data_IF_442863273223
#
_entry.id   IF_442863273223
#
_cell.length_a   1.000
_cell.length_b   1.000
_cell.length_c   1.000
_cell.angle_alpha   90.00
_cell.angle_beta   90.00
_cell.angle_gamma   90.00
#
_symmetry.space_group_name_H-M   'P 1'
#
loop_
_entity.id
_entity.type
_entity.pdbx_description
1 polymer ?
#
# COMPACT_ATOMS: atom_id res chain seq x y z
N UNK A 1 -20.07 -9.42 11.76
CA UNK A 1 -19.35 -9.56 11.44
C UNK A 1 -19.09 -8.19 10.21
N UNK A 2 -17.53 -7.62 10.12
CA UNK A 2 -17.53 -6.51 9.12
C UNK A 2 -16.65 -7.25 8.22
N UNK A 3 -16.77 -6.64 7.10
CA UNK A 3 -16.52 -6.79 5.78
C UNK A 3 -15.04 -6.90 5.73
N UNK A 4 -14.16 -7.45 5.00
CA UNK A 4 -12.66 -7.46 5.32
C UNK A 4 -12.37 -7.13 3.44
N UNK A 5 -11.65 -6.10 3.49
CA UNK A 5 -10.76 -6.54 1.62
C UNK A 5 -9.50 -7.06 1.91
N UNK A 6 -8.95 -7.97 0.48
CA UNK A 6 -7.78 -8.45 0.84
C UNK A 6 -7.39 -8.24 -0.62
N UNK A 7 -6.85 -7.21 -0.46
CA UNK A 7 -5.81 -6.68 -2.58
C UNK A 7 -4.66 -7.67 -2.50
N UNK A 8 -4.68 -8.45 -3.34
CA UNK A 8 -3.81 -8.84 -3.62
C UNK A 8 -2.55 -8.27 -5.19
N UNK A 9 -1.54 -7.83 -4.75
CA UNK A 9 -0.68 -6.98 -5.11
C UNK A 9 0.64 -8.33 -5.74
N UNK A 10 1.52 -8.04 -7.03
CA UNK A 10 2.91 -9.34 -7.53
C UNK A 10 3.56 -8.50 -6.75
N UNK A 11 4.34 -8.73 -6.82
CA UNK A 11 6.04 -8.56 -6.17
C UNK A 11 7.14 -9.03 -6.85
N UNK A 12 8.00 -8.41 -7.18
CA UNK A 12 9.28 -9.48 -7.63
C UNK A 12 10.39 -9.95 -6.81
N UNK A 13 10.53 -9.19 -5.46
CA UNK A 13 11.03 -9.59 -4.37
C UNK A 13 10.34 -9.48 -3.19
N UNK A 14 10.03 -10.65 -2.82
CA UNK A 14 9.05 -10.89 -1.29
C UNK A 14 9.17 -10.15 -0.26
N UNK A 15 10.80 -10.67 0.44
CA UNK A 15 11.52 -9.91 1.35
C UNK A 15 11.74 -8.76 1.37
N UNK A 16 11.83 -8.30 0.41
CA UNK A 16 12.10 -6.66 0.42
C UNK A 16 10.59 -6.02 0.03
N UNK A 17 9.52 -6.50 0.10
CA UNK A 17 8.33 -6.29 -0.08
C UNK A 17 7.93 -6.07 1.38
N UNK A 18 7.76 -7.12 2.19
CA UNK A 18 7.82 -7.54 3.87
C UNK A 18 8.30 -5.90 4.53
N UNK A 19 9.53 -6.20 4.25
CA UNK A 19 10.30 -5.28 4.88
C UNK A 19 9.84 -3.78 4.21
N UNK A 20 9.61 -3.12 3.55
CA UNK A 20 9.40 -1.81 3.01
C UNK A 20 7.38 -1.80 4.05
N UNK A 21 7.02 -2.60 3.90
CA UNK A 21 5.77 -2.67 4.51
C UNK A 21 5.83 -2.65 6.13
N UNK A 22 6.22 -3.09 6.94
CA UNK A 22 7.17 -3.42 8.22
C UNK A 22 7.47 -1.95 8.48
N UNK A 23 8.19 -1.48 7.66
CA UNK A 23 8.77 -0.15 7.99
C UNK A 23 7.55 0.74 8.18
N UNK A 24 6.55 0.59 7.44
CA UNK A 24 5.37 2.19 7.45
C UNK A 24 4.83 1.20 9.19
N UNK A 25 5.50 0.64 9.48
CA UNK A 25 4.47 0.31 10.85
C UNK A 25 3.55 -0.93 11.15
N UNK A 26 3.07 -1.70 9.88
CA UNK A 26 2.69 -2.65 9.41
C UNK A 26 2.53 -4.13 10.08
N UNK A 27 1.95 -4.77 10.82
CA UNK A 27 2.39 -6.44 11.03
C UNK A 27 2.32 -6.97 9.44
N UNK A 28 2.80 -8.45 9.52
CA UNK A 28 2.21 -9.34 9.00
C UNK A 28 1.89 -10.15 9.48
N UNK A 29 0.83 -11.37 8.75
CA UNK A 29 -0.01 -12.62 9.32
C UNK A 29 1.14 -14.12 9.45
N UNK A 30 1.82 -14.25 10.55
CA UNK A 30 2.87 -15.42 10.67
C UNK A 30 2.52 -16.60 9.72
N UNK A 31 0.89 -16.87 9.56
CA UNK A 31 0.36 -17.94 9.47
C UNK A 31 0.04 -18.26 7.73
N UNK A 32 0.40 -16.60 7.19
CA UNK A 32 0.60 -16.86 5.77
C UNK A 32 1.76 -16.89 4.98
N UNK A 33 3.05 -16.67 5.91
CA UNK A 33 4.25 -16.39 5.44
C UNK A 33 4.71 -17.73 5.07
N UNK A 34 4.77 -17.48 3.71
CA UNK A 34 5.23 -18.78 2.02
C UNK A 34 6.30 -18.12 1.65
N UNK A 35 7.39 -18.67 1.22
CA UNK A 35 8.84 -18.40 0.00
C UNK A 35 7.80 -17.32 -1.37
N UNK A 36 6.70 -17.54 -1.10
CA UNK A 36 6.00 -17.23 -2.61
C UNK A 36 4.79 -15.88 -2.25
N UNK A 37 4.47 -16.23 -1.01
CA UNK A 37 2.99 -15.25 -0.22
C UNK A 37 3.24 -14.76 0.97
N UNK A 38 3.11 -13.51 1.17
CA UNK A 38 2.87 -13.05 2.88
C UNK A 38 1.87 -12.13 2.60
N UNK A 39 1.00 -12.14 4.12
CA UNK A 39 0.05 -11.23 4.37
C UNK A 39 0.45 -10.01 5.02
N UNK A 40 -0.05 -9.13 4.78
CA UNK A 40 0.11 -7.52 5.52
C UNK A 40 -0.99 -7.12 6.59
N UNK A 41 -0.94 -6.79 7.54
CA UNK A 41 -2.16 -6.85 8.46
C UNK A 41 -1.84 -5.45 8.30
N UNK A 42 -3.18 -4.11 7.26
CA UNK A 42 -2.59 -2.98 7.80
C UNK A 42 -3.84 -2.78 8.65
N UNK A 43 -4.95 -3.33 8.64
CA UNK A 43 -6.25 -3.27 9.58
C UNK A 43 -6.71 -4.53 10.04
N UNK A 44 -7.95 -4.11 11.11
CA UNK A 44 -8.73 -5.43 11.58
C UNK A 44 -9.13 -6.10 10.20
N UNK A 45 -9.80 -4.83 8.73
CA UNK A 45 -10.57 -4.90 8.09
C UNK A 45 -9.96 -4.57 6.29
N UNK A 46 -8.61 -4.44 6.59
CA UNK A 46 -7.79 -4.61 5.52
C UNK A 46 -6.82 -5.12 5.48
N UNK A 47 -6.59 -5.75 4.31
CA UNK A 47 -5.17 -6.89 4.20
C UNK A 47 -4.68 -6.93 2.95
N UNK A 48 -3.29 -6.92 2.83
CA UNK A 48 -2.77 -7.22 1.34
C UNK A 48 -1.92 -8.62 1.37
N UNK A 49 -2.18 -8.93 0.56
CA UNK A 49 -1.45 -10.25 0.48
C UNK A 49 -0.50 -10.41 -0.55
N UNK A 50 0.92 -10.15 -0.52
CA UNK A 50 2.05 -9.67 -1.32
C UNK A 50 2.12 -11.37 -2.23
N UNK A 51 2.22 -11.51 -3.25
CA UNK A 51 2.59 -12.83 -4.38
C UNK A 51 3.73 -12.54 -5.23
N UNK A 52 4.28 -13.44 -5.14
CA UNK A 52 5.55 -13.41 -6.32
C UNK A 52 4.59 -13.44 -7.03
N UNK A 53 5.86 -12.69 -8.45
CA UNK A 53 5.32 -12.98 -9.95
C UNK A 53 4.11 -14.14 -10.51
N UNK A 54 4.64 -15.70 -10.24
CA UNK A 54 4.50 -16.99 -10.33
C UNK A 54 3.24 -16.92 -9.57
N UNK A 55 3.59 -16.81 -8.51
CA UNK A 55 2.20 -17.10 -7.59
C UNK A 55 0.74 -16.31 -7.96
N UNK A 56 0.83 -15.13 -8.33
CA UNK A 56 0.03 -14.16 -8.76
C UNK A 56 -0.92 -14.29 -9.69
N UNK A 57 0.23 -15.10 -10.94
CA UNK A 57 0.09 -15.36 -12.19
C UNK A 57 -1.16 -16.71 -12.15
N UNK A 58 -0.95 -17.91 -11.17
CA UNK A 58 -1.92 -18.74 -10.88
C UNK A 58 -2.93 -18.32 -10.60
N UNK A 59 -3.00 -17.14 -10.02
CA UNK A 59 -4.53 -16.51 -9.47
C UNK A 59 -4.96 -15.48 -10.71
N UNK A 60 -4.07 -15.18 -11.52
CA UNK A 60 -4.59 -13.71 -12.18
C UNK A 60 -5.50 -14.64 -13.46
N UNK A 61 -6.44 -14.11 -14.24
CA UNK A 61 -6.50 -14.93 -15.71
C UNK A 61 -6.39 -13.63 -16.60
N UNK A 62 -5.09 -12.94 -16.16
CA UNK A 62 -4.71 -11.93 -17.00
C UNK A 62 -2.74 -11.49 -16.33
N UNK A 63 -2.02 -10.76 -17.30
CA UNK A 63 -1.19 -11.09 -17.35
C UNK A 63 -1.21 -9.66 -16.22
N UNK A 64 0.49 -9.94 -15.94
CA UNK A 64 0.46 -8.79 -14.89
C UNK A 64 0.54 -7.04 -15.26
N UNK A 65 0.40 -6.11 -14.97
CA UNK A 65 0.31 -5.07 -15.41
C UNK A 65 1.94 -4.41 -14.93
N UNK A 66 2.32 -3.73 -15.77
CA UNK A 66 3.58 -3.66 -15.82
C UNK A 66 3.11 -1.85 -15.40
N UNK A 67 3.34 -2.41 -14.32
CA UNK A 67 3.74 -1.04 -12.76
C UNK A 67 4.68 0.39 -13.24
N UNK A 68 5.99 -0.04 -14.16
CA UNK A 68 6.53 0.99 -14.81
C UNK A 68 5.76 2.07 -15.85
N UNK A 69 4.95 1.67 -16.57
CA UNK A 69 4.21 2.42 -17.67
C UNK A 69 2.98 2.54 -17.60
N UNK A 70 1.76 1.92 -16.48
CA UNK A 70 0.62 2.04 -16.48
C UNK A 70 0.17 1.99 -15.23
N UNK A 71 -0.57 2.23 -14.66
CA UNK A 71 -1.30 1.63 -13.43
C UNK A 71 -2.42 1.11 -13.32
N UNK A 72 -2.81 0.30 -12.50
CA UNK A 72 -4.51 -0.12 -12.68
C UNK A 72 -4.80 0.81 -11.80
N UNK A 73 -4.62 0.89 -10.70
CA UNK A 73 -5.17 1.28 -8.85
C UNK A 73 -4.29 1.82 -8.38
N UNK A 74 -5.43 3.11 -7.43
CA UNK A 74 -4.43 4.01 -6.51
C UNK A 74 -5.00 3.46 -5.22
N UNK A 75 -4.09 3.41 -4.25
CA UNK A 75 -4.44 2.58 -3.06
C UNK A 75 -4.37 3.75 -1.85
N UNK A 76 -5.40 3.88 -1.36
CA UNK A 76 -5.65 5.37 -0.59
C UNK A 76 -6.01 4.78 1.14
N UNK A 77 -4.68 4.79 1.77
CA UNK A 77 -4.91 4.83 3.01
C UNK A 77 -5.46 6.18 3.72
N UNK A 78 -6.47 6.05 5.08
CA UNK A 78 -6.79 7.12 5.66
C UNK A 78 -5.66 7.18 7.08
N UNK A 79 -5.20 8.17 7.41
CA UNK A 79 -4.54 8.55 8.64
C UNK A 79 -5.21 8.89 9.96
N UNK A 80 -4.69 9.44 11.11
CA UNK A 80 -5.64 10.19 12.00
C UNK A 80 -5.11 11.34 12.12
N UNK A 81 -4.17 11.73 11.90
CA UNK A 81 -3.54 12.96 11.57
C UNK A 81 -2.53 13.69 10.17
N UNK A 82 -2.35 14.50 10.45
CA UNK A 82 -1.57 15.20 9.13
C UNK A 82 0.08 14.71 9.36
N UNK A 83 0.29 14.77 10.70
CA UNK A 83 1.84 13.64 11.22
C UNK A 83 2.09 12.61 10.64
N UNK A 84 0.62 11.88 11.52
CA UNK A 84 0.91 10.61 10.90
C UNK A 84 1.25 10.52 9.22
N UNK A 85 0.70 11.04 8.37
CA UNK A 85 0.76 11.28 7.06
C UNK A 85 1.91 11.26 6.88
N UNK A 86 2.75 12.46 6.98
CA UNK A 86 4.18 12.80 6.96
C UNK A 86 5.31 11.73 8.07
N UNK A 87 5.12 11.29 8.35
CA UNK A 87 5.93 10.23 9.18
C UNK A 87 5.84 9.05 8.64
N UNK A 88 4.92 8.26 8.09
CA UNK A 88 4.50 7.24 7.27
C UNK A 88 5.15 7.22 5.68
N UNK A 89 5.12 8.72 5.30
CA UNK A 89 5.42 8.99 3.88
C UNK A 89 7.25 8.50 4.07
N UNK A 90 7.81 9.61 4.92
CA UNK A 90 9.08 9.68 5.31
C UNK A 90 9.72 8.11 5.50
N UNK A 91 9.19 7.49 6.86
CA UNK A 91 9.93 6.07 6.78
C UNK A 91 9.01 5.42 5.13
N UNK A 92 8.07 5.44 3.80
CA UNK A 92 7.99 4.88 3.11
C UNK A 92 9.62 5.53 1.97
N UNK A 93 9.90 6.55 1.95
CA UNK A 93 10.67 6.90 1.00
C UNK A 93 12.44 6.66 1.58
N UNK A 94 12.29 6.48 3.29
CA UNK A 94 13.63 5.95 3.29
C UNK A 94 13.84 4.26 3.18
N UNK A 95 12.77 3.80 3.32
CA UNK A 95 12.34 2.59 2.70
C UNK A 95 12.41 2.09 1.30
N UNK A 96 12.76 2.89 0.23
CA UNK A 96 12.53 2.87 -0.82
C UNK A 96 11.38 3.08 -1.95
N UNK A 97 10.89 3.56 -1.29
CA UNK A 97 9.93 4.31 -2.05
C UNK A 97 10.22 5.46 -3.20
N UNK A 98 9.13 5.64 -4.59
CA UNK A 98 9.72 6.33 -5.31
C UNK A 98 8.44 7.14 -5.56
N UNK A 99 8.59 8.70 -6.08
CA UNK A 99 7.88 9.32 -6.64
C UNK A 99 6.69 10.00 -5.85
N UNK A 100 7.44 10.41 -4.47
CA UNK A 100 6.76 10.60 -3.45
C UNK A 100 6.48 12.42 -3.40
N UNK A 101 5.20 12.72 -3.13
CA UNK A 101 4.69 13.79 -3.68
C UNK A 101 3.52 14.19 -2.52
N UNK A 102 3.58 15.87 -1.70
CA UNK A 102 2.72 15.91 -0.87
C UNK A 102 1.64 16.97 -1.37
N UNK A 103 0.70 17.04 -1.20
CA UNK A 103 -0.35 17.92 -2.05
C UNK A 103 -1.67 17.90 -0.36
N UNK A 104 -1.75 19.71 -0.36
CA UNK A 104 -2.89 20.25 0.69
C UNK A 104 -3.61 20.79 -0.30
N UNK A 105 -4.66 19.87 -0.27
CA UNK A 105 -6.27 20.04 -0.74
C UNK A 105 -7.05 21.28 0.03
N UNK A 106 -6.45 21.75 1.87
CA UNK A 106 -7.16 22.49 2.43
C UNK A 106 -8.18 21.43 3.14
N UNK A 107 -8.63 20.91 2.97
CA UNK A 107 -9.81 19.76 3.85
C UNK A 107 -8.80 18.18 4.23
N UNK A 108 -8.31 17.75 2.99
CA UNK A 108 -7.48 17.20 2.83
C UNK A 108 -6.15 17.35 2.68
N UNK A 109 -5.03 15.91 3.38
CA UNK A 109 -3.61 16.50 3.33
C UNK A 109 -3.21 14.95 2.64
N UNK A 110 -2.52 14.47 1.56
CA UNK A 110 -2.41 13.41 1.30
C UNK A 110 -0.55 13.51 1.04
N UNK A 111 0.00 12.36 1.22
CA UNK A 111 0.95 12.22 0.38
C UNK A 111 1.48 10.88 -0.11
N UNK A 112 1.35 10.87 -1.31
CA UNK A 112 1.25 9.77 -2.52
C UNK A 112 2.82 9.11 -2.37
N UNK A 113 3.04 8.14 -2.79
CA UNK A 113 4.40 7.55 -3.15
C UNK A 113 4.27 5.71 -4.15
N UNK A 114 5.10 5.51 -4.66
CA UNK A 114 5.26 3.95 -5.40
C UNK A 114 5.93 3.32 -4.21
N UNK A 115 5.28 2.04 -4.10
CA UNK A 115 6.34 0.95 -3.52
C UNK A 115 7.29 0.33 -4.55
N UNK A 116 8.32 -0.63 -3.67
CA UNK A 116 9.11 -1.12 -4.46
C UNK A 116 8.88 -1.50 -5.99
N UNK A 117 7.88 -1.92 -5.79
CA UNK A 117 7.58 -3.04 -7.04
C UNK A 117 6.72 -1.54 -7.82
N UNK A 118 6.29 -0.86 -7.65
CA UNK A 118 5.39 0.48 -8.54
C UNK A 118 4.17 0.39 -7.90
N UNK A 119 3.66 0.15 -7.32
CA UNK A 119 2.14 0.11 -7.19
C UNK A 119 2.18 1.63 -6.30
N UNK A 120 0.89 2.17 -6.57
CA UNK A 120 0.52 3.29 -6.59
C UNK A 120 -0.23 3.43 -4.96
N UNK A 121 0.35 4.67 -3.81
CA UNK A 121 -0.22 4.64 -2.47
C UNK A 121 -0.41 5.87 -2.48
N UNK A 122 -1.25 6.44 -1.44
CA UNK A 122 -1.42 7.58 -0.78
C UNK A 122 -2.11 7.41 0.65
N UNK A 123 -1.51 8.34 1.85
CA UNK A 123 -1.99 8.51 2.74
C UNK A 123 -2.51 9.98 2.72
N UNK A 124 -4.11 9.68 3.50
CA UNK A 124 -4.88 10.47 3.29
C UNK A 124 -5.04 10.88 4.90
N UNK A 125 -5.09 12.44 5.49
CA UNK A 125 -5.93 12.48 6.99
C UNK A 125 -6.67 14.03 6.10
N UNK A 126 -7.95 13.62 6.35
CA UNK A 126 -9.11 14.56 6.15
C UNK A 126 -9.36 15.73 7.67
N UNK A 127 -9.21 17.05 7.63
CA UNK A 127 -9.46 18.00 8.73
C UNK A 127 -11.06 18.22 8.79
N UNK A 128 -11.65 17.82 7.50
CA UNK A 128 -13.01 18.16 7.38
C UNK A 128 -13.48 17.64 6.18
N UNK A 129 -14.90 17.13 6.36
CA UNK A 129 -16.04 16.73 5.37
C UNK A 129 -15.58 17.76 4.54
N UNK A 130 -15.84 17.12 3.22
CA UNK A 130 -15.94 17.91 1.45
C UNK A 130 -16.99 18.73 1.99
N UNK A 131 -17.08 19.53 1.01
CA UNK A 131 -18.14 21.06 1.11
C UNK A 131 -19.46 19.90 0.14
N UNK A 132 -20.47 19.88 1.24
CA UNK A 132 -21.64 18.91 0.14
C UNK A 132 -22.50 20.04 -1.09
N UNK A 133 -22.63 19.71 -2.44
CA UNK A 133 -23.36 20.41 -3.32
C UNK A 133 -24.78 19.99 -3.33
#
# INVERSE_FOLDING_TARGET
MSRQICINLPVADLPKSMAFFKALGFSHNPQFAEDTAACIVISETILVMLLTHPKFTAFSPKAICDTSKAVEVLLCLSCESRAQVEDMAAKAVEAGATNAEATDYGFMYQHSFADPDGHCWALNYMSAMPPQK
#
